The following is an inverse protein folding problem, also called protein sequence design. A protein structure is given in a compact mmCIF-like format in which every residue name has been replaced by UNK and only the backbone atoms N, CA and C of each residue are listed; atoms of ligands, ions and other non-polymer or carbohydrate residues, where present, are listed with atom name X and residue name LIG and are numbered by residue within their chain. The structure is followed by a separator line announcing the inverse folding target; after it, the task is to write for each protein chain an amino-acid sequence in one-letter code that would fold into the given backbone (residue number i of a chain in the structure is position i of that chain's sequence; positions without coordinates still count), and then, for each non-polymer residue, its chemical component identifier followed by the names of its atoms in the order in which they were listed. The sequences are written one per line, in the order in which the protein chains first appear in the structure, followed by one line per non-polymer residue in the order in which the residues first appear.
data_IF_289781719417
#
_entry.id   IF_289781719417
#
_cell.length_a   1.000
_cell.length_b   1.000
_cell.length_c   1.000
_cell.angle_alpha   90.00
_cell.angle_beta   90.00
_cell.angle_gamma   90.00
#
_symmetry.space_group_name_H-M   'P 1'
#
loop_
_entity.id
_entity.type
_entity.pdbx_description
1 polymer ?
#
# COMPACT_ATOMS: atom_id res chain seq x y z
N UNK A 1 -7.79 24.60 -33.14
CA UNK A 1 -6.74 25.49 -33.16
C UNK A 1 -6.18 25.71 -34.39
N UNK A 2 -5.85 26.82 -35.06
CA UNK A 2 -5.03 27.23 -35.94
C UNK A 2 -4.14 26.26 -35.51
N UNK A 3 -2.67 26.52 -36.39
CA UNK A 3 -1.12 25.76 -35.72
C UNK A 3 -0.60 26.91 -35.23
N UNK A 4 -0.63 26.78 -33.79
CA UNK A 4 0.22 27.76 -33.04
C UNK A 4 -0.21 28.35 -32.35
N UNK A 5 -1.47 28.19 -32.22
CA UNK A 5 -2.17 28.75 -30.69
C UNK A 5 -1.71 27.07 -29.48
N UNK A 6 -1.20 27.89 -28.31
CA UNK A 6 -0.88 27.32 -26.67
C UNK A 6 -2.58 27.01 -26.91
N UNK A 7 -2.25 25.84 -26.17
CA UNK A 7 -3.53 24.63 -25.80
C UNK A 7 -3.73 25.37 -24.59
N UNK A 8 -3.00 26.03 -23.64
CA UNK A 8 -3.91 26.54 -22.49
C UNK A 8 -4.54 25.57 -21.19
N UNK A 9 -3.74 24.43 -21.80
CA UNK A 9 -3.92 23.57 -20.59
C UNK A 9 -2.91 23.71 -19.26
N UNK A 10 -3.38 23.82 -17.97
CA UNK A 10 -2.24 23.42 -17.13
C UNK A 10 -2.03 22.11 -16.67
N UNK A 11 -0.49 21.51 -17.00
CA UNK A 11 -0.21 20.26 -16.58
C UNK A 11 -0.03 20.28 -15.07
N UNK A 12 0.24 21.10 -14.45
CA UNK A 12 -0.11 20.75 -12.59
C UNK A 12 -0.94 20.55 -11.91
N UNK A 13 -2.32 21.11 -12.80
CA UNK A 13 -3.35 20.63 -12.29
C UNK A 13 -3.95 19.24 -12.86
N UNK A 14 -3.90 18.57 -13.66
CA UNK A 14 -3.93 17.56 -14.24
C UNK A 14 -2.92 16.40 -14.06
N UNK A 15 -1.75 16.17 -13.59
CA UNK A 15 -1.04 15.19 -13.45
C UNK A 15 -0.04 15.50 -12.56
N UNK A 16 0.95 14.49 -11.48
CA UNK A 16 1.73 14.79 -10.55
C UNK A 16 2.55 13.88 -11.31
N UNK A 17 4.07 13.76 -11.04
CA UNK A 17 5.22 12.55 -11.54
C UNK A 17 5.38 12.56 -10.59
N UNK A 18 5.23 11.04 -10.16
CA UNK A 18 5.60 9.95 -9.16
C UNK A 18 7.02 9.55 -9.15
N UNK A 19 7.75 9.21 -10.44
CA UNK A 19 8.85 8.59 -10.49
C UNK A 19 9.49 9.33 -11.41
N UNK A 20 10.22 9.57 -11.66
CA UNK A 20 12.03 9.99 -12.58
C UNK A 20 12.17 8.68 -13.23
N UNK A 21 12.61 8.43 -14.39
CA UNK A 21 13.36 7.00 -15.08
C UNK A 21 14.79 7.89 -14.97
N UNK A 22 14.97 9.27 -15.31
CA UNK A 22 15.99 9.66 -15.53
C UNK A 22 16.81 10.28 -14.22
N UNK A 23 17.38 9.46 -13.03
CA UNK A 23 17.67 9.33 -11.96
C UNK A 23 19.11 9.43 -11.86
N UNK A 24 20.00 10.13 -10.91
CA UNK A 24 21.24 9.64 -10.97
C UNK A 24 21.61 8.33 -10.16
N UNK A 25 20.52 7.54 -9.50
CA UNK A 25 20.82 6.17 -9.13
C UNK A 25 20.71 5.23 -10.55
N UNK A 26 21.43 3.90 -9.40
CA UNK A 26 21.73 3.03 -9.88
C UNK A 26 20.57 2.12 -9.70
N UNK A 27 20.25 1.28 -10.57
CA UNK A 27 19.37 0.11 -10.06
C UNK A 27 19.72 -0.89 -9.14
N UNK A 28 21.06 -0.95 -8.65
CA UNK A 28 21.83 -1.79 -7.78
C UNK A 28 21.19 -0.58 -6.59
N UNK A 29 21.25 0.67 -6.04
CA UNK A 29 20.94 1.41 -4.96
C UNK A 29 19.39 1.67 -5.09
N UNK A 30 18.99 1.65 -5.75
CA UNK A 30 17.35 1.28 -5.43
C UNK A 30 16.66 0.06 -5.34
N UNK A 31 17.22 -0.76 -5.82
CA UNK A 31 17.38 -2.38 -4.94
C UNK A 31 17.70 -2.54 -3.43
N UNK A 32 19.05 -1.64 -3.23
CA UNK A 32 19.45 -1.53 -2.33
C UNK A 32 18.55 -0.50 -1.00
N UNK A 33 17.87 0.38 -0.94
CA UNK A 33 17.15 0.86 -0.82
C UNK A 33 15.88 -0.13 -0.46
N UNK A 34 15.13 -0.41 -1.56
CA UNK A 34 13.91 -1.52 -1.45
C UNK A 34 14.27 -2.52 -0.39
N UNK A 35 15.65 -2.81 -0.13
CA UNK A 35 15.78 -4.40 0.91
C UNK A 35 15.48 -3.13 2.59
N UNK A 36 16.12 -2.26 2.08
CA UNK A 36 16.21 -1.45 3.54
C UNK A 36 14.97 -0.85 4.15
N UNK A 37 13.93 -0.20 2.90
CA UNK A 37 12.52 0.16 3.14
C UNK A 37 11.76 -1.01 3.81
N UNK A 38 12.12 -2.26 3.33
CA UNK A 38 11.42 -3.80 3.77
C UNK A 38 11.51 -4.33 5.30
N UNK A 39 13.28 -3.90 5.48
CA UNK A 39 13.87 -3.71 6.92
C UNK A 39 12.91 -3.12 8.08
N UNK A 40 12.75 -1.71 7.87
CA UNK A 40 12.28 -0.75 7.80
C UNK A 40 10.93 -0.87 8.58
N UNK A 41 10.05 -1.31 7.65
CA UNK A 41 8.50 -1.99 7.84
C UNK A 41 8.57 -3.07 8.54
N UNK A 42 9.41 -4.09 8.82
CA UNK A 42 9.32 -5.63 9.14
C UNK A 42 9.53 -4.57 10.96
N UNK A 43 10.41 -3.84 10.99
CA UNK A 43 10.95 -3.30 12.71
C UNK A 43 9.62 -2.43 12.65
N UNK A 44 9.33 -1.69 12.46
CA UNK A 44 8.18 -0.83 13.13
C UNK A 44 6.67 -1.97 13.60
N UNK A 45 6.99 -2.62 12.60
CA UNK A 45 5.42 -4.16 13.03
C UNK A 45 5.61 -4.58 14.01
N UNK A 46 7.01 -4.63 14.81
CA UNK A 46 7.50 -5.36 15.87
C UNK A 46 7.67 -4.64 17.03
N UNK A 47 7.56 -2.95 17.16
CA UNK A 47 6.98 -2.24 17.81
C UNK A 47 6.27 -1.72 18.41
N UNK A 48 4.91 -1.67 17.09
CA UNK A 48 3.69 -1.51 17.36
C UNK A 48 2.66 -2.50 18.08
N UNK A 49 2.52 -2.28 19.26
CA UNK A 49 1.91 -2.75 20.70
C UNK A 49 0.36 -2.97 20.76
N UNK A 50 -0.30 -2.21 20.02
CA UNK A 50 -1.55 -1.95 20.14
C UNK A 50 -2.92 -3.15 19.94
N UNK A 51 -1.94 -4.13 19.64
CA UNK A 51 -2.54 -5.52 19.28
C UNK A 51 -2.03 -6.48 20.30
N UNK A 52 -1.83 -6.48 21.67
CA UNK A 52 -1.01 -7.38 22.48
C UNK A 52 -1.62 -8.86 22.49
N UNK A 53 -2.55 -8.92 21.52
CA UNK A 53 -3.02 -10.35 21.49
C UNK A 53 -2.56 -11.57 19.85
N UNK A 54 -1.58 -10.94 19.15
CA UNK A 54 -1.32 -11.63 18.39
C UNK A 54 0.25 -10.67 17.09
N UNK A 55 1.06 -10.84 18.17
CA UNK A 55 2.13 -10.22 17.06
C UNK A 55 2.24 -11.73 16.19
N UNK A 56 2.04 -11.02 14.82
CA UNK A 56 2.44 -11.89 13.40
C UNK A 56 3.88 -12.48 13.70
N UNK A 57 3.96 -13.62 13.35
CA UNK A 57 4.91 -14.47 13.43
C UNK A 57 6.03 -13.58 12.30
N UNK A 58 7.87 -13.33 12.57
CA UNK A 58 8.52 -12.68 11.73
C UNK A 58 8.45 -13.08 10.55
N UNK A 59 7.69 -14.00 9.58
CA UNK A 59 7.66 -14.14 8.20
C UNK A 59 6.46 -13.62 7.81
N UNK A 60 5.28 -13.87 8.22
CA UNK A 60 4.04 -12.59 8.01
C UNK A 60 4.73 -11.25 8.22
N UNK A 61 5.16 -10.62 9.01
CA UNK A 61 5.59 -9.18 9.07
C UNK A 61 6.66 -8.83 8.03
N UNK A 62 7.64 -9.65 7.75
CA UNK A 62 8.35 -9.70 6.50
C UNK A 62 7.78 -9.69 5.28
N UNK A 63 6.21 -10.71 5.00
CA UNK A 63 5.69 -10.40 3.73
C UNK A 63 5.05 -9.11 3.82
N UNK A 64 4.77 -9.10 4.65
CA UNK A 64 4.00 -7.87 5.19
C UNK A 64 4.71 -6.28 4.38
N UNK A 65 5.49 -6.10 4.84
CA UNK A 65 6.29 -5.15 4.80
C UNK A 65 6.95 -5.40 3.37
N UNK A 66 6.71 -6.52 3.01
CA UNK A 66 7.23 -6.57 1.50
C UNK A 66 6.44 -6.30 0.33
N UNK A 67 5.27 -5.73 0.67
CA UNK A 67 4.03 -5.27 -0.10
C UNK A 67 4.17 -4.22 -0.96
N UNK A 68 3.66 -3.83 -2.25
CA UNK A 68 3.78 -2.85 -3.02
C UNK A 68 3.62 -1.02 -2.27
N UNK A 69 2.57 -1.68 -1.36
CA UNK A 69 2.52 -0.45 -0.50
C UNK A 69 3.60 -0.08 0.25
N UNK A 70 4.86 -0.66 0.39
CA UNK A 70 5.83 -0.71 1.65
C UNK A 70 6.99 -0.05 0.45
N UNK A 71 6.66 -0.17 -0.55
CA UNK A 71 8.19 0.11 -1.60
C UNK A 71 8.03 2.00 -1.43
N UNK A 72 7.19 2.60 -1.10
CA UNK A 72 6.93 3.84 -1.50
C UNK A 72 7.37 4.80 -0.43
N UNK A 73 7.96 4.26 0.75
CA UNK A 73 9.10 5.21 1.61
C UNK A 73 9.37 4.30 3.02
N UNK A 74 9.53 5.00 4.11
CA UNK A 74 9.94 4.18 5.29
C UNK A 74 8.86 4.61 6.85
N UNK A 75 7.80 4.69 6.09
CA UNK A 75 6.21 5.48 6.61
C UNK A 75 5.94 3.60 7.38
N UNK A 76 5.14 3.19 7.74
CA UNK A 76 4.15 1.96 8.55
C UNK A 76 3.18 2.22 7.34
N UNK A 77 3.36 1.75 6.24
CA UNK A 77 2.30 1.27 4.82
C UNK A 77 2.07 0.32 4.99
N UNK A 78 0.10 0.28 5.93
CA UNK A 78 -0.38 -0.86 6.05
C UNK A 78 -1.48 -0.87 4.72
N UNK A 79 -1.58 -1.63 3.77
CA UNK A 79 -2.85 -1.74 3.20
C UNK A 79 -4.15 -2.16 4.20
N UNK A 80 -5.11 -2.45 3.29
CA UNK A 80 -6.59 -2.20 3.90
C UNK A 80 -6.75 -3.61 5.01
N UNK A 81 -6.31 -4.69 3.86
CA UNK A 81 -6.24 -5.77 4.39
C UNK A 81 -5.45 -6.01 5.64
N UNK A 82 -3.80 -5.14 5.93
CA UNK A 82 -3.51 -5.13 7.01
C UNK A 82 -3.84 -3.99 8.41
N UNK A 83 -5.00 -3.54 8.11
CA UNK A 83 -5.65 -2.82 8.65
C UNK A 83 -6.75 -3.53 9.67
N UNK A 84 -7.58 -4.27 8.52
CA UNK A 84 -8.50 -5.10 9.13
C UNK A 84 -8.25 -5.77 10.28
N UNK A 85 -8.93 -5.96 11.10
CA UNK A 85 -8.96 -6.43 12.46
C UNK A 85 -9.36 -8.14 12.13
N UNK A 86 -8.86 -9.09 12.57
CA UNK A 86 -8.87 -10.97 12.47
C UNK A 86 -11.19 -10.86 11.98
N UNK A 87 -11.53 -10.24 12.97
CA UNK A 87 -13.29 -10.37 13.22
C UNK A 87 -13.81 -9.65 11.54
N UNK A 88 -13.17 -8.57 11.39
CA UNK A 88 -13.73 -7.65 9.77
C UNK A 88 -13.32 -8.99 8.72
N UNK A 89 -11.98 -9.23 9.06
CA UNK A 89 -11.59 -10.07 7.84
C UNK A 89 -12.84 -11.22 7.76
N UNK A 90 -13.04 -12.21 8.75
CA UNK A 90 -13.71 -12.74 8.81
C UNK A 90 -15.24 -12.67 8.71
N UNK A 91 -16.30 -11.63 8.81
CA UNK A 91 -17.44 -10.92 8.18
C UNK A 91 -17.19 -10.69 6.93
N UNK A 92 -16.39 -10.33 6.26
CA UNK A 92 -16.05 -9.96 5.07
C UNK A 92 -16.09 -11.26 4.35
N UNK A 93 -15.03 -12.40 4.69
CA UNK A 93 -15.33 -13.74 4.30
C UNK A 93 -16.52 -14.46 3.85
N UNK A 94 -17.92 -14.39 5.24
CA UNK A 94 -18.69 -14.26 5.30
C UNK A 94 -19.85 -13.90 4.21
N UNK A 95 -19.66 -12.54 3.97
CA UNK A 95 -20.53 -11.76 3.09
C UNK A 95 -20.20 -11.91 1.35
N UNK A 96 -18.73 -12.07 1.32
CA UNK A 96 -18.37 -12.87 -0.07
C UNK A 96 -19.03 -14.19 -0.52
N UNK A 97 -19.31 -14.98 0.97
CA UNK A 97 -20.45 -16.19 0.16
C UNK A 97 -21.10 -15.84 0.36
N UNK A 98 -22.22 -15.42 0.67
CA UNK A 98 -23.79 -14.66 1.21
C UNK A 98 -24.09 -13.86 -0.12
N UNK A 99 -23.33 -12.55 -0.62
CA UNK A 99 -23.30 -12.02 -1.89
C UNK A 99 -22.58 -11.93 -2.66
N UNK A 100 -21.80 -12.72 -2.72
CA UNK A 100 -20.65 -12.95 -4.06
C UNK A 100 -19.96 -11.93 -4.30
N UNK A 101 -19.45 -10.90 -5.11
CA UNK A 101 -18.79 -9.94 -5.65
C UNK A 101 -19.87 -8.66 -5.45
N UNK A 102 -20.65 -8.38 -4.70
CA UNK A 102 -21.13 -7.15 -4.91
C UNK A 102 -20.80 -6.65 -3.59
N UNK A 103 -20.10 -6.02 -3.77
CA UNK A 103 -19.03 -4.88 -3.00
C UNK A 103 -20.13 -3.79 -2.05
N UNK A 104 -21.06 -3.41 -2.70
CA UNK A 104 -22.45 -2.28 -2.71
C UNK A 104 -23.14 -3.16 -1.31
N UNK A 105 -23.67 -4.28 -1.66
CA UNK A 105 -24.35 -4.95 -0.59
C UNK A 105 -23.76 -5.84 0.59
N UNK A 106 -22.07 -6.17 0.50
CA UNK A 106 -21.60 -6.33 1.31
C UNK A 106 -21.19 -5.09 2.59
N UNK A 107 -21.07 -3.77 1.92
CA UNK A 107 -20.66 -2.84 2.78
C UNK A 107 -22.32 -2.23 3.53
N UNK A 108 -23.16 -2.66 3.17
CA UNK A 108 -24.53 -2.13 3.42
C UNK A 108 -25.08 -3.27 4.82
N UNK A 109 -24.75 -4.40 4.57
CA UNK A 109 -25.27 -5.58 5.64
C UNK A 109 -23.87 -5.38 6.52
N UNK A 110 -22.73 -5.42 6.36
CA UNK A 110 -21.67 -5.86 7.30
C UNK A 110 -20.82 -5.35 7.80
#
# INVERSE_FOLDING_TARGET
PPPGESDNRNQQKMEMKVWDPDNPLTDRQIDQFLVVARAVGTFARALDCSSSIRQPSLHMSAAAASRDITLGGPVLCRDEMEEWSASEAMLFEEALEKYGKDFNDIRQDF
#
